data_IF_973383767483
#
_entry.id   IF_973383767483
#
_cell.length_a   1.000
_cell.length_b   1.000
_cell.length_c   1.000
_cell.angle_alpha   90.00
_cell.angle_beta   90.00
_cell.angle_gamma   90.00
#
_symmetry.space_group_name_H-M   'P 1'
#
loop_
_entity.id
_entity.type
_entity.pdbx_description
1 polymer ?
#
# COMPACT_ATOMS: atom_id res chain seq x y z
N UNK A 1 -2.92 -23.47 7.04
CA UNK A 1 -3.39 -22.76 6.22
C UNK A 1 -4.04 -21.55 6.68
N UNK A 2 -4.79 -22.14 7.44
CA UNK A 2 -6.05 -21.20 7.74
C UNK A 2 -5.93 -20.51 8.95
N UNK A 3 -4.54 -20.95 9.65
CA UNK A 3 -4.45 -20.33 11.13
C UNK A 3 -2.68 -19.56 10.42
N UNK A 4 -2.58 -20.01 9.54
CA UNK A 4 -1.28 -18.88 8.81
C UNK A 4 -1.81 -17.56 7.96
N UNK A 5 -3.21 -17.71 7.60
CA UNK A 5 -3.75 -16.82 7.10
C UNK A 5 -4.54 -15.64 8.22
N UNK A 6 -5.19 -16.30 8.58
CA UNK A 6 -5.68 -15.54 10.33
C UNK A 6 -4.59 -14.66 11.01
N UNK A 7 -3.65 -15.32 11.16
CA UNK A 7 -2.10 -14.09 11.58
C UNK A 7 -1.67 -13.03 10.57
N UNK A 8 -1.79 -13.80 9.47
CA UNK A 8 -1.47 -12.54 8.30
C UNK A 8 -2.37 -11.31 8.23
N UNK A 9 -3.28 -11.84 8.22
CA UNK A 9 -4.93 -10.24 8.34
C UNK A 9 -4.65 -9.86 9.26
N UNK A 10 -4.42 -10.27 10.47
CA UNK A 10 -4.41 -9.50 11.58
C UNK A 10 -2.64 -8.61 11.55
N UNK A 11 -1.86 -9.53 11.22
CA UNK A 11 -0.17 -8.55 10.58
C UNK A 11 -1.09 -7.49 10.17
N UNK A 12 -1.47 -7.20 9.07
CA UNK A 12 -2.11 -6.26 8.08
C UNK A 12 -3.05 -5.40 8.60
N UNK A 13 -4.07 -5.92 9.47
CA UNK A 13 -4.70 -4.52 10.48
C UNK A 13 -4.24 -4.08 11.03
N UNK A 14 -2.95 -4.69 11.89
CA UNK A 14 -2.74 -3.73 13.08
C UNK A 14 -1.34 -3.31 12.90
N UNK A 15 -0.67 -3.95 11.76
CA UNK A 15 0.87 -3.09 11.63
C UNK A 15 0.73 -3.19 10.21
N UNK A 16 1.18 -3.47 9.32
CA UNK A 16 1.18 -3.04 7.52
C UNK A 16 -0.30 -2.04 7.31
N UNK A 17 -1.69 -2.33 7.19
CA UNK A 17 -2.24 -1.29 6.52
C UNK A 17 -2.46 -0.21 7.63
N UNK A 18 -2.39 -0.74 8.75
CA UNK A 18 -2.37 0.50 10.32
C UNK A 18 -1.75 2.08 9.42
N UNK A 19 0.04 1.39 9.63
CA UNK A 19 1.04 2.02 9.36
C UNK A 19 0.94 3.10 7.91
N UNK A 20 0.58 2.14 7.04
CA UNK A 20 -0.37 3.03 5.47
C UNK A 20 -1.34 4.08 6.20
N UNK A 21 -2.06 3.37 6.55
CA UNK A 21 -3.86 4.59 7.48
C UNK A 21 -2.95 5.80 7.81
N UNK A 22 -2.54 5.84 8.65
CA UNK A 22 -1.37 7.02 9.51
C UNK A 22 -1.13 7.61 8.71
N UNK A 23 -0.04 7.32 7.68
CA UNK A 23 0.77 7.68 6.59
C UNK A 23 0.06 8.52 5.46
N UNK A 24 -0.85 8.02 4.98
CA UNK A 24 -2.06 7.97 3.65
C UNK A 24 -2.93 9.44 4.33
N UNK A 25 -3.28 9.05 5.47
CA UNK A 25 -4.53 9.95 6.07
C UNK A 25 -4.33 11.32 6.21
N UNK A 26 -2.75 12.03 6.63
CA UNK A 26 -2.96 13.10 6.83
C UNK A 26 -2.57 14.24 5.14
N UNK A 27 -2.04 13.36 4.44
CA UNK A 27 -2.12 14.03 2.70
C UNK A 27 -3.66 14.08 2.51
N UNK A 28 -4.36 13.17 2.09
CA UNK A 28 -6.09 13.44 2.28
C UNK A 28 -7.06 14.38 3.28
N UNK A 29 -6.54 14.56 4.10
CA UNK A 29 -7.00 15.69 4.82
C UNK A 29 -6.05 17.03 5.00
N UNK A 30 -5.08 17.27 3.89
CA UNK A 30 -4.19 18.18 3.39
C UNK A 30 -3.52 18.99 4.69
N UNK A 31 -2.83 17.95 5.74
CA UNK A 31 -2.41 18.46 6.42
C UNK A 31 -0.52 18.49 6.15
N UNK A 32 0.27 19.31 6.70
CA UNK A 32 1.49 19.07 6.36
C UNK A 32 2.05 18.14 6.55
N UNK A 33 3.12 18.11 5.75
CA UNK A 33 3.83 16.30 5.30
C UNK A 33 5.30 15.74 6.68
N UNK A 34 5.19 17.16 7.38
CA UNK A 34 5.74 16.71 8.79
C UNK A 34 4.89 15.90 9.71
N UNK A 35 3.53 16.04 9.22
CA UNK A 35 2.59 14.85 10.93
C UNK A 35 2.77 13.31 10.16
N UNK A 36 3.44 13.40 8.57
CA UNK A 36 3.29 12.18 8.36
C UNK A 36 4.28 10.99 8.98
N UNK A 37 3.62 9.96 9.59
CA UNK A 37 4.47 8.77 10.19
C UNK A 37 4.83 7.68 9.07
N UNK A 38 6.01 8.62 8.44
CA UNK A 38 7.03 7.61 7.47
C UNK A 38 7.73 6.55 8.13
N UNK A 39 8.54 6.78 9.29
CA UNK A 39 9.40 6.20 9.97
C UNK A 39 9.04 4.32 10.31
N UNK A 40 7.33 4.71 10.74
CA UNK A 40 6.68 3.48 11.01
C UNK A 40 6.07 2.82 10.07
N UNK A 41 6.26 3.29 9.24
CA UNK A 41 5.52 2.99 7.13
C UNK A 41 7.06 2.26 6.99
N UNK A 42 7.88 2.60 7.04
CA UNK A 42 9.00 1.83 6.97
C UNK A 42 9.56 0.99 7.34
N UNK A 43 9.72 0.55 8.83
CA UNK A 43 9.57 0.02 9.42
C UNK A 43 8.82 -1.00 8.76
N UNK A 44 7.10 -1.47 9.06
CA UNK A 44 6.26 -2.44 8.19
C UNK A 44 6.89 -2.71 7.54
N UNK A 45 7.00 -2.11 6.42
CA UNK A 45 7.77 -2.23 5.05
C UNK A 45 8.57 -3.28 4.82
N UNK A 46 9.40 -3.02 5.67
CA UNK A 46 11.25 -3.69 6.40
C UNK A 46 10.41 -5.17 6.35
N UNK A 47 9.79 -5.15 7.46
CA UNK A 47 9.40 -6.31 8.04
C UNK A 47 8.58 -7.33 6.72
N UNK A 48 7.31 -7.12 6.38
CA UNK A 48 6.86 -7.48 5.37
C UNK A 48 7.37 -7.97 3.44
N UNK A 49 8.95 -6.70 3.63
CA UNK A 49 9.66 -6.91 2.87
C UNK A 49 10.41 -8.25 2.71
N UNK A 50 10.49 -8.44 4.17
CA UNK A 50 11.59 -10.11 4.42
C UNK A 50 10.44 -10.99 4.58
N UNK A 51 9.17 -10.91 4.98
CA UNK A 51 8.20 -11.73 5.00
C UNK A 51 8.16 -12.30 3.35
N UNK A 52 8.02 -11.87 2.44
CA UNK A 52 7.73 -11.69 1.13
C UNK A 52 9.18 -12.27 0.10
N UNK A 53 9.71 -12.62 1.25
CA UNK A 53 11.28 -12.78 0.57
C UNK A 53 11.80 -14.08 -0.17
N UNK A 54 10.90 -15.13 0.30
CA UNK A 54 10.94 -16.55 -0.09
C UNK A 54 10.25 -17.73 -1.12
N UNK A 55 8.83 -17.09 -0.46
CA UNK A 55 7.72 -17.70 -1.38
C UNK A 55 6.99 -17.13 -1.89
N UNK A 56 6.41 -17.57 -3.03
CA UNK A 56 5.86 -16.72 -4.36
C UNK A 56 4.34 -15.83 -3.56
N UNK A 57 3.73 -16.32 -2.83
CA UNK A 57 2.56 -15.79 -2.08
C UNK A 57 2.34 -16.25 -0.73
N UNK A 58 2.02 -14.97 0.45
CA UNK A 58 1.82 -15.32 1.63
C UNK A 58 1.66 -16.51 2.36
N UNK A 59 1.15 -17.63 1.68
CA UNK A 59 1.13 -18.64 2.41
C UNK A 59 1.62 -19.86 1.50
N UNK A 60 2.15 -19.99 -0.06
CA UNK A 60 3.42 -20.73 -0.46
C UNK A 60 3.14 -20.65 -1.86
N UNK A 61 3.04 -21.29 -2.85
CA UNK A 61 2.74 -21.44 -4.29
C UNK A 61 0.96 -21.04 -4.63
N UNK A 62 0.10 -20.86 -3.89
CA UNK A 62 -1.09 -20.52 -3.95
C UNK A 62 -1.74 -19.33 -3.58
N UNK A 63 -2.44 -18.51 -4.32
CA UNK A 63 -2.99 -17.50 -3.99
C UNK A 63 -3.67 -17.15 -2.74
N UNK A 64 -3.66 -16.66 -1.70
CA UNK A 64 -5.01 -16.98 -0.71
C UNK A 64 -5.65 -15.52 -0.18
N UNK A 65 -6.17 -15.23 0.49
CA UNK A 65 -7.27 -14.06 1.04
C UNK A 65 -6.13 -13.51 1.99
N UNK A 66 -5.19 -13.67 2.59
CA UNK A 66 -4.09 -12.52 2.81
C UNK A 66 -3.18 -11.98 1.87
N UNK A 67 -3.42 -12.13 0.72
CA UNK A 67 -2.88 -11.95 -0.34
C UNK A 67 -3.46 -10.70 -1.46
N UNK A 68 -4.63 -11.13 -1.29
CA UNK A 68 -5.99 -10.46 -2.15
C UNK A 68 -5.94 -9.31 -0.70
N UNK A 69 -5.45 -8.95 0.52
CA UNK A 69 -5.46 -8.19 1.62
C UNK A 69 -4.49 -7.27 1.95
N UNK A 70 -3.64 -7.68 1.85
CA UNK A 70 -2.57 -6.82 1.61
C UNK A 70 -2.23 -5.80 0.50
N UNK A 71 -2.38 -7.10 -0.61
CA UNK A 71 -2.16 -6.05 -1.92
C UNK A 71 -3.26 -4.51 -1.76
N UNK A 72 -4.45 -4.79 -1.42
CA UNK A 72 -5.12 -3.52 -1.14
C UNK A 72 -4.55 -2.35 -0.64
N UNK A 73 -3.60 -2.93 0.40
CA UNK A 73 -2.89 -1.80 0.72
C UNK A 73 -2.15 -0.71 0.71
N UNK A 74 -1.02 -2.26 -0.25
CA UNK A 74 0.16 -1.32 -1.06
C UNK A 74 -0.51 -0.66 -2.05
N UNK A 75 -1.72 -0.95 -2.84
CA UNK A 75 -1.69 -0.32 -3.59
C UNK A 75 -2.08 0.82 -3.51
N UNK A 76 -2.49 1.36 -2.12
CA UNK A 76 -2.98 2.59 -1.72
C UNK A 76 -1.84 3.68 -2.13
N UNK A 77 -0.65 2.88 -1.40
CA UNK A 77 0.79 3.36 -1.66
C UNK A 77 0.91 4.26 -2.77
N UNK A 78 1.05 2.95 -4.02
CA UNK A 78 1.09 3.32 -5.18
C UNK A 78 0.40 4.25 -5.92
N UNK A 79 -0.58 4.51 -5.39
CA UNK A 79 -2.07 5.68 -5.72
C UNK A 79 -1.32 6.85 -5.27
N UNK A 80 -0.78 6.90 -4.50
CA UNK A 80 0.08 8.47 -3.47
C UNK A 80 1.59 8.62 -4.16
N UNK A 81 2.25 7.58 -5.35
CA UNK A 81 3.42 7.61 -5.47
C UNK A 81 4.21 7.46 -4.57
N UNK A 82 4.02 6.57 -3.36
CA UNK A 82 5.07 6.67 -2.44
C UNK A 82 6.32 5.74 -2.86
N UNK A 83 7.60 5.34 -2.78
CA UNK A 83 8.69 5.53 -3.20
C UNK A 83 8.99 3.27 -3.23
N UNK A 84 7.72 2.51 -3.56
CA UNK A 84 7.63 1.25 -2.94
C UNK A 84 9.04 0.51 -3.83
N UNK A 85 9.64 1.06 -4.65
CA UNK A 85 10.74 0.18 -5.46
C UNK A 85 12.17 0.10 -4.16
N UNK A 86 12.08 0.96 -2.84
CA UNK A 86 13.14 0.55 -1.88
C UNK A 86 12.51 -1.15 -1.66
N UNK A 87 11.56 -1.25 -1.37
CA UNK A 87 11.29 -2.73 -0.96
C UNK A 87 11.11 -3.75 -2.38
N UNK A 88 12.11 -4.47 -2.68
CA UNK A 88 12.29 -5.05 -4.12
C UNK A 88 11.66 -6.41 -3.61
N UNK A 89 11.56 -6.85 -2.69
CA UNK A 89 10.66 -8.64 -2.81
C UNK A 89 9.43 -7.99 -2.64
N UNK A 90 8.50 -6.95 -1.53
CA UNK A 90 7.16 -6.50 -1.84
C UNK A 90 6.65 -6.23 -3.17
N UNK A 91 7.99 -5.45 -4.07
CA UNK A 91 7.50 -4.75 -5.36
C UNK A 91 7.65 -6.33 -6.14
N UNK A 92 8.18 -7.09 -6.37
CA UNK A 92 8.36 -8.57 -6.96
C UNK A 92 7.13 -9.77 -6.26
N UNK A 93 6.86 -9.61 -5.36
CA UNK A 93 5.24 -10.11 -4.59
C UNK A 93 4.04 -9.66 -4.90
N UNK A 94 3.72 -7.83 -5.03
CA UNK A 94 2.95 -7.37 -5.73
C UNK A 94 2.52 -7.55 -7.47
N UNK A 95 3.86 -7.95 -7.86
CA UNK A 95 3.35 -8.00 -9.58
C UNK A 95 3.25 -9.36 -9.81
N UNK A 96 3.26 -10.54 -8.76
CA UNK A 96 2.99 -11.75 -9.07
C UNK A 96 1.34 -12.04 -8.37
N UNK A 97 1.39 -11.35 -7.57
CA UNK A 97 -0.23 -11.44 -7.01
C UNK A 97 -0.91 -10.57 -8.16
N UNK A 98 -0.67 -9.31 -9.13
CA UNK A 98 -1.13 -8.62 -9.95
C UNK A 98 -1.41 -9.28 -11.40
N UNK A 99 -0.35 -10.31 -11.23
CA UNK A 99 -0.52 -11.66 -12.80
C UNK A 99 -1.54 -12.62 -12.26
N UNK A 100 -1.22 -13.29 -11.00
CA UNK A 100 -2.29 -14.58 -10.86
C UNK A 100 -3.63 -13.14 -10.88
N UNK A 101 -4.38 -12.63 -10.52
CA UNK A 101 -5.36 -11.88 -10.11
C UNK A 101 -6.11 -11.64 -11.54
N UNK A 102 -4.87 -11.34 -12.66
CA UNK A 102 -5.18 -10.77 -14.20
C UNK A 102 -6.18 -9.42 -14.06
N UNK A 103 -7.25 -9.68 -14.93
CA UNK A 103 -8.08 -8.30 -15.12
C UNK A 103 -9.12 -8.77 -13.73
N UNK A 104 -9.13 -9.68 -12.90
CA UNK A 104 -9.83 -8.89 -12.17
C UNK A 104 -9.21 -8.06 -10.92
N UNK A 105 -8.10 -7.99 -10.95
CA UNK A 105 -7.31 -6.95 -10.38
C UNK A 105 -7.68 -5.87 -11.01
N UNK A 106 -7.57 -4.91 -12.11
CA UNK A 106 -7.53 -4.10 -13.23
C UNK A 106 -9.07 -3.37 -13.13
N UNK A 107 -10.13 -4.52 -12.74
CA UNK A 107 -11.59 -4.21 -12.32
C UNK A 107 -11.83 -3.36 -11.16
N UNK A 108 -11.53 -4.33 -10.04
CA UNK A 108 -11.41 -3.89 -8.89
C UNK A 108 -10.51 -2.32 -7.64
N UNK A 109 -8.82 -2.23 -8.66
CA UNK A 109 -8.59 -1.26 -8.72
C UNK A 109 -7.99 -0.28 -9.23
N UNK A 110 -8.24 -0.28 -10.69
CA UNK A 110 -8.07 0.85 -11.84
C UNK A 110 -8.55 1.87 -11.22
N UNK A 111 -9.93 2.14 -10.97
CA UNK A 111 -10.82 3.21 -10.78
C UNK A 111 -10.29 3.65 -9.46
N UNK A 112 -10.43 2.77 -8.64
CA UNK A 112 -9.87 3.30 -7.18
C UNK A 112 -8.31 4.05 -6.99
N UNK A 113 -8.10 3.30 -8.30
CA UNK A 113 -5.73 4.14 -8.09
C UNK A 113 -6.35 5.72 -8.85
N UNK A 114 -6.81 5.61 -9.84
CA UNK A 114 -6.74 6.64 -10.67
C UNK A 114 -7.74 7.81 -9.86
N UNK A 115 -9.26 7.57 -9.18
CA UNK A 115 -9.88 8.69 -8.55
C UNK A 115 -9.05 8.90 -7.15
N UNK A 116 -7.88 7.98 -6.72
CA UNK A 116 -6.96 8.85 -5.50
C UNK A 116 -5.64 9.38 -6.08
N UNK A 117 -5.23 8.99 -7.52
CA UNK A 117 -3.87 9.49 -7.43
C UNK A 117 -4.81 11.12 -8.24
N UNK A 118 -5.95 11.31 -8.61
CA UNK A 118 -6.36 12.49 -8.99
C UNK A 118 -6.81 13.75 -8.16
N UNK A 119 -7.20 13.03 -6.70
CA UNK A 119 -7.57 13.38 -5.73
C UNK A 119 -6.26 13.68 -4.87
N UNK A 120 -5.15 13.06 -4.79
CA UNK A 120 -3.99 13.72 -4.39
C UNK A 120 -3.01 14.89 -5.14
N UNK A 121 -3.21 14.88 -6.40
CA UNK A 121 -2.81 15.68 -7.75
C UNK A 121 -3.73 17.03 -7.11
N UNK A 122 -4.83 17.25 -7.28
CA UNK A 122 -5.61 17.61 -6.66
C UNK A 122 -5.38 18.80 -5.14
N UNK A 123 -4.76 17.62 -4.39
CA UNK A 123 -4.65 18.49 -3.05
C UNK A 123 -3.41 18.90 -3.15
N UNK A 124 -2.24 18.54 -4.05
CA UNK A 124 -0.90 19.15 -4.09
C UNK A 124 -1.33 20.28 -4.65
N UNK A 125 -1.89 20.18 -5.85
CA UNK A 125 -1.78 22.04 -6.69
C UNK A 125 -2.00 22.78 -5.94
N UNK A 126 -3.59 22.67 -5.41
CA UNK A 126 -4.22 23.68 -4.16
C UNK A 126 -3.50 24.06 -2.78
N UNK A 127 -2.29 23.00 -2.72
CA UNK A 127 -1.54 23.82 -1.30
C UNK A 127 -0.23 24.40 -2.16
N UNK A 128 0.08 24.18 -3.39
CA UNK A 128 1.12 25.16 -3.92
C UNK A 128 0.31 26.68 -4.51
N UNK A 129 -0.70 26.67 -4.56
CA UNK A 129 -1.18 27.70 -4.61
C UNK A 129 -1.58 28.58 -3.91
N UNK A 130 -1.30 27.92 -2.70
CA UNK A 130 -1.81 28.71 -1.38
C UNK A 130 -0.26 29.54 -0.79
N UNK A 131 1.13 28.54 -1.40
CA UNK A 131 2.13 29.39 -1.18
C UNK A 131 2.59 30.02 -1.97
N UNK A 132 2.37 30.23 -3.02
CA UNK A 132 2.87 31.42 -4.18
C UNK A 132 2.40 33.10 -3.77
N UNK A 133 1.04 32.73 -3.17
CA UNK A 133 0.01 33.66 -3.12
C UNK A 133 0.48 34.81 -1.80
N UNK A 134 1.64 33.82 -1.08
CA UNK A 134 2.32 34.65 0.18
C UNK A 134 3.42 35.33 -0.07
#
# INVERSE_FOLDING_TARGET
TRATIDRLLQFDLGSLYRSISDYVSPIFFGKAMEDLKEDKLKETLDLFDSMVAKERFLCGDDLSLADISIITGLSLLEATDYPLSLWRNACKWMDGVKDRLKDFYKEMNAKAIENTRQYVKFLRDVKTDIKTDK
#
